data_IF_689333990801
#
_entry.id   IF_689333990801
#
_cell.length_a   1.000
_cell.length_b   1.000
_cell.length_c   1.000
_cell.angle_alpha   90.00
_cell.angle_beta   90.00
_cell.angle_gamma   90.00
#
_symmetry.space_group_name_H-M   'P 1'
#
loop_
_entity.id
_entity.type
_entity.pdbx_description
1 polymer ?
#
# COMPACT_ATOMS: atom_id res chain seq x y z
N UNK A 1 -4.43 -0.18 15.08
CA UNK A 1 -3.69 -0.86 14.85
C UNK A 1 -2.30 -0.51 14.02
N UNK A 2 -1.48 0.15 14.48
CA UNK A 2 -0.35 0.25 13.43
C UNK A 2 0.93 -0.37 13.86
N UNK A 3 1.21 -0.63 12.35
CA UNK A 3 2.25 -2.17 11.90
C UNK A 3 3.57 -1.48 12.59
N UNK A 4 3.82 -0.02 12.56
CA UNK A 4 5.02 1.31 12.45
C UNK A 4 5.41 0.95 14.18
N UNK A 5 6.27 0.97 14.87
CA UNK A 5 6.36 1.16 16.05
C UNK A 5 6.95 3.02 16.50
N UNK A 6 6.72 3.33 17.77
CA UNK A 6 7.35 4.62 17.72
C UNK A 6 8.93 4.86 17.52
N UNK A 7 9.48 4.08 17.59
CA UNK A 7 10.82 3.72 17.11
C UNK A 7 11.41 3.66 15.41
N UNK A 8 10.66 4.21 14.47
CA UNK A 8 10.34 3.83 13.23
C UNK A 8 10.89 2.18 12.65
N UNK A 9 10.29 1.48 13.66
CA UNK A 9 10.75 -0.45 13.69
C UNK A 9 9.56 -0.31 13.44
N UNK A 10 9.27 -2.37 13.07
CA UNK A 10 7.96 -2.93 13.15
C UNK A 10 7.76 -2.93 14.73
N UNK A 11 6.20 -2.98 14.86
CA UNK A 11 5.47 -2.42 16.00
C UNK A 11 5.76 -4.24 16.22
N UNK A 12 5.35 -4.57 17.52
CA UNK A 12 5.51 -6.31 17.63
C UNK A 12 4.37 -6.78 17.65
N UNK A 13 3.50 -6.55 16.54
CA UNK A 13 2.90 -7.62 16.17
C UNK A 13 2.86 -8.09 14.73
N UNK A 14 3.59 -9.33 14.34
CA UNK A 14 3.49 -9.65 13.69
C UNK A 14 2.53 -10.21 12.51
N UNK A 15 2.35 -9.60 11.12
CA UNK A 15 1.18 -9.46 10.40
C UNK A 15 1.03 -10.82 9.53
N UNK A 16 2.51 -11.82 9.68
CA UNK A 16 2.58 -12.87 9.15
C UNK A 16 1.56 -14.16 10.00
N UNK A 17 1.57 -13.87 11.26
CA UNK A 17 1.14 -14.29 12.09
C UNK A 17 -0.70 -14.51 11.68
N UNK A 18 -0.76 -13.61 11.19
CA UNK A 18 -2.37 -13.27 10.96
C UNK A 18 -2.63 -13.60 9.55
N UNK A 19 -1.66 -13.55 9.02
CA UNK A 19 -2.03 -14.22 7.89
C UNK A 19 -1.97 -13.26 6.30
N UNK A 20 -1.11 -11.95 6.60
CA UNK A 20 -1.41 -10.67 6.61
C UNK A 20 0.40 -10.76 5.74
N UNK A 21 0.30 -9.95 4.55
CA UNK A 21 1.60 -9.46 4.26
C UNK A 21 1.91 -7.79 4.42
N UNK A 22 3.21 -7.83 4.55
CA UNK A 22 3.54 -6.55 5.13
C UNK A 22 5.17 -6.35 4.37
N UNK A 23 5.06 -5.15 3.63
CA UNK A 23 6.25 -4.13 3.21
C UNK A 23 6.14 -2.78 4.17
N UNK A 24 7.63 -3.19 4.74
CA UNK A 24 8.05 -2.33 5.35
C UNK A 24 9.36 -1.23 5.29
N UNK A 25 9.20 0.52 5.10
CA UNK A 25 10.86 0.76 4.60
C UNK A 25 11.10 1.90 5.59
N UNK A 26 12.44 2.09 5.69
CA UNK A 26 12.68 3.58 6.11
C UNK A 26 13.74 4.48 5.40
N UNK A 27 12.87 5.57 5.50
CA UNK A 27 14.03 6.47 4.87
C UNK A 27 14.55 7.66 6.17
N UNK A 28 15.82 8.21 5.64
CA UNK A 28 16.51 9.60 6.77
C UNK A 28 15.43 10.53 6.21
N UNK A 29 15.09 11.57 7.62
CA UNK A 29 14.43 12.69 7.30
C UNK A 29 14.64 13.52 8.31
N UNK A 30 15.54 14.94 8.22
CA UNK A 30 15.73 15.90 8.90
C UNK A 30 14.60 16.49 9.80
N UNK A 31 13.22 16.25 8.97
CA UNK A 31 12.59 16.82 9.43
C UNK A 31 11.22 16.25 8.92
N UNK A 32 10.24 16.36 9.76
CA UNK A 32 8.66 15.57 9.03
C UNK A 32 8.65 16.38 7.85
N UNK A 33 7.97 15.21 6.96
CA UNK A 33 7.90 15.34 5.19
C UNK A 33 6.40 16.48 5.32
N UNK A 34 6.46 17.12 4.34
CA UNK A 34 5.02 17.74 4.09
C UNK A 34 4.53 16.75 3.51
N UNK A 35 3.41 16.79 2.73
CA UNK A 35 2.38 16.12 1.71
C UNK A 35 3.30 15.43 0.53
N UNK A 36 3.68 16.37 -0.19
CA UNK A 36 4.12 16.33 -1.52
C UNK A 36 5.37 15.45 -1.16
N UNK A 37 6.50 15.85 -0.41
CA UNK A 37 7.89 14.86 -0.36
C UNK A 37 7.22 13.39 0.46
N UNK A 38 6.43 13.27 1.39
CA UNK A 38 5.63 12.26 1.61
C UNK A 38 5.10 11.04 0.64
N UNK A 39 4.09 11.90 -0.51
CA UNK A 39 4.03 11.27 -1.53
C UNK A 39 4.86 10.59 -2.31
N UNK A 40 6.32 11.15 -2.45
CA UNK A 40 7.51 11.03 -3.54
C UNK A 40 8.22 9.71 -2.39
N UNK A 41 8.13 9.98 -1.37
CA UNK A 41 8.81 8.74 -0.46
C UNK A 41 8.13 7.76 -0.48
N UNK A 42 6.26 7.69 -0.65
CA UNK A 42 5.92 6.36 -1.15
C UNK A 42 5.82 6.05 -2.00
N UNK A 43 5.98 6.39 -3.10
CA UNK A 43 6.43 6.48 -4.84
C UNK A 43 8.04 5.56 -4.30
N UNK A 44 8.70 6.48 -4.33
CA UNK A 44 10.28 5.21 -3.72
C UNK A 44 10.00 3.96 -3.13
N UNK A 45 8.98 4.06 -2.17
CA UNK A 45 8.86 2.57 -1.60
C UNK A 45 8.38 1.45 -2.08
N UNK A 46 7.74 1.61 -3.22
CA UNK A 46 7.07 0.97 -3.96
C UNK A 46 7.85 0.36 -5.46
N UNK A 47 9.12 1.31 -5.38
CA UNK A 47 9.86 1.47 -6.40
C UNK A 47 11.10 0.46 -5.78
N UNK A 48 11.54 0.69 -4.35
CA UNK A 48 12.45 -0.40 -3.44
C UNK A 48 11.93 -1.79 -3.62
N UNK A 49 10.69 -1.68 -3.08
CA UNK A 49 10.19 -3.10 -2.55
C UNK A 49 9.94 -3.83 -4.10
N UNK A 50 10.11 -2.80 -5.65
CA UNK A 50 9.96 -3.51 -6.54
C UNK A 50 10.99 -4.27 -7.09
N UNK A 51 12.23 -3.41 -7.06
CA UNK A 51 13.35 -3.89 -7.18
C UNK A 51 14.34 -5.20 -6.44
N UNK A 52 13.41 -5.52 -5.36
CA UNK A 52 13.64 -6.76 -4.81
C UNK A 52 14.11 -7.77 -5.59
N UNK A 53 13.45 -7.88 -6.71
CA UNK A 53 13.61 -8.87 -7.73
C UNK A 53 14.52 -8.29 -9.03
N UNK A 54 15.90 -8.78 -9.75
CA UNK A 54 16.40 -8.46 -10.47
C UNK A 54 16.03 -9.41 -11.30
N UNK A 55 15.62 -10.60 -11.69
CA UNK A 55 15.39 -11.33 -12.44
C UNK A 55 13.96 -11.62 -12.95
N UNK A 56 13.51 -11.85 -14.17
CA UNK A 56 11.93 -12.07 -14.57
C UNK A 56 11.62 -13.52 -13.73
N UNK A 57 10.55 -13.40 -13.34
CA UNK A 57 9.75 -14.50 -12.68
C UNK A 57 9.92 -15.58 -13.87
N UNK A 58 10.22 -17.12 -12.65
CA UNK A 58 9.69 -18.20 -13.58
C UNK A 58 8.33 -18.20 -14.42
N UNK A 59 8.46 -18.80 -15.42
CA UNK A 59 6.96 -19.19 -16.25
C UNK A 59 5.71 -19.78 -15.61
N UNK A 60 5.94 -20.01 -14.20
CA UNK A 60 4.99 -20.75 -13.11
C UNK A 60 4.77 -19.85 -12.61
N UNK A 61 5.26 -18.33 -12.44
CA UNK A 61 4.91 -17.84 -11.68
C UNK A 61 5.74 -17.62 -9.87
N UNK A 62 6.03 -18.58 -9.72
CA UNK A 62 6.13 -19.20 -8.38
C UNK A 62 7.09 -18.67 -7.53
N UNK A 63 6.61 -18.46 -6.42
CA UNK A 63 7.09 -17.61 -5.32
C UNK A 63 8.20 -18.59 -4.72
N UNK A 64 9.48 -18.82 -5.27
CA UNK A 64 10.39 -19.77 -4.33
C UNK A 64 11.73 -19.02 -3.75
N UNK A 65 11.49 -17.82 -3.92
CA UNK A 65 12.49 -17.14 -2.53
C UNK A 65 11.94 -16.29 -1.93
N UNK A 66 12.37 -16.42 -0.29
CA UNK A 66 11.28 -15.41 0.36
C UNK A 66 12.33 -13.79 0.44
N UNK A 67 13.39 -13.81 -0.50
CA UNK A 67 14.44 -12.66 -0.32
C UNK A 67 13.22 -11.65 -1.22
N UNK A 68 12.60 -11.86 -2.21
CA UNK A 68 11.33 -11.36 -2.87
C UNK A 68 10.47 -10.87 -1.96
N UNK A 69 9.81 -10.98 -1.09
CA UNK A 69 8.84 -10.82 -0.38
C UNK A 69 8.02 -9.78 -0.49
N UNK A 70 8.97 -8.45 -0.45
CA UNK A 70 8.21 -7.19 -0.90
C UNK A 70 7.74 -6.95 -2.28
N UNK A 71 8.34 -7.39 -3.27
CA UNK A 71 7.86 -7.67 -4.70
C UNK A 71 6.66 -8.53 -4.53
N UNK A 72 6.40 -9.87 -4.05
CA UNK A 72 5.60 -10.84 -3.77
C UNK A 72 4.10 -10.12 -3.53
N UNK A 73 4.68 -9.47 -2.26
CA UNK A 73 3.23 -9.28 -1.52
C UNK A 73 2.40 -8.12 -2.81
N UNK A 74 3.18 -6.91 -3.54
CA UNK A 74 2.69 -6.15 -4.16
C UNK A 74 1.56 -7.07 -5.17
N UNK A 75 2.47 -8.09 -5.63
CA UNK A 75 1.91 -8.80 -7.43
C UNK A 75 0.90 -10.08 -7.11
N UNK A 76 0.49 -10.33 -5.70
CA UNK A 76 -0.32 -11.47 -5.23
C UNK A 76 -1.69 -11.53 -5.49
N UNK A 77 -1.77 -12.61 -6.92
CA UNK A 77 -3.45 -12.42 -7.15
C UNK A 77 -4.66 -12.28 -6.00
N UNK A 78 -4.12 -12.97 -4.86
CA UNK A 78 -5.05 -13.31 -3.96
C UNK A 78 -5.44 -12.16 -3.33
N UNK A 79 -4.56 -11.23 -3.18
CA UNK A 79 -4.94 -9.67 -2.44
C UNK A 79 -5.54 -8.49 -3.44
N UNK A 80 -6.83 -8.39 -2.92
CA UNK A 80 -7.56 -7.41 -3.25
C UNK A 80 -7.73 -5.93 -2.54
N UNK A 81 -7.28 -6.08 -1.55
CA UNK A 81 -7.30 -4.78 -0.56
C UNK A 81 -5.63 -4.73 0.15
N UNK A 82 -5.45 -3.55 0.52
CA UNK A 82 -4.24 -3.33 1.16
C UNK A 82 -4.75 -1.79 1.86
N UNK A 83 -3.94 -1.20 2.45
CA UNK A 83 -3.55 -0.22 3.16
C UNK A 83 -2.19 0.50 3.57
N UNK A 84 -1.62 1.48 3.62
CA UNK A 84 -0.07 1.90 4.02
C UNK A 84 -0.65 2.64 4.50
N UNK A 85 0.34 3.33 5.83
CA UNK A 85 0.53 3.87 6.91
C UNK A 85 2.00 4.72 6.95
N UNK A 86 1.73 6.04 7.21
CA UNK A 86 3.67 6.12 7.35
C UNK A 86 3.46 6.69 8.69
N UNK A 87 4.89 6.38 9.47
CA UNK A 87 5.07 7.71 10.53
C UNK A 87 6.52 8.39 10.65
N UNK A 88 6.84 9.87 10.90
CA UNK A 88 8.03 10.33 10.76
C UNK A 88 8.17 10.50 12.70
N UNK A 89 9.04 9.80 13.19
CA UNK A 89 9.95 9.25 14.30
C UNK A 89 11.32 10.54 14.42
N UNK A 90 10.97 11.43 15.02
CA UNK A 90 11.67 12.82 15.18
C UNK A 90 12.93 12.23 15.75
N UNK A 91 12.61 11.82 16.94
CA UNK A 91 14.13 11.08 17.96
C UNK A 91 14.89 10.40 17.08
N UNK A 92 14.76 9.68 16.22
CA UNK A 92 15.63 8.94 14.84
C UNK A 92 15.66 9.78 13.49
N UNK A 93 15.31 11.14 13.36
CA UNK A 93 15.58 11.36 11.73
C UNK A 93 15.18 10.70 11.07
N UNK A 94 13.65 9.83 10.35
CA UNK A 94 13.30 8.76 10.24
C UNK A 94 11.97 8.73 9.94
N UNK A 95 11.36 8.55 8.31
CA UNK A 95 10.23 8.03 8.14
C UNK A 95 10.01 6.87 7.68
N UNK A 96 9.41 5.91 8.38
CA UNK A 96 8.71 4.61 7.93
C UNK A 96 7.39 4.93 7.49
N UNK A 97 7.80 3.84 6.28
CA UNK A 97 6.27 3.60 5.34
C UNK A 97 6.09 1.78 6.10
N UNK A 98 4.96 1.70 5.79
CA UNK A 98 4.19 0.25 5.77
C UNK A 98 2.94 -0.21 5.35
N UNK A 99 3.30 -1.06 4.19
CA UNK A 99 1.97 -1.24 3.38
C UNK A 99 1.23 -2.86 3.74
N UNK A 100 0.55 -3.27 4.45
CA UNK A 100 -0.59 -4.11 4.65
C UNK A 100 -1.46 -4.82 3.69
N UNK A 101 -1.20 -6.36 3.11
CA UNK A 101 -1.62 -6.63 2.88
C UNK A 101 -2.71 -8.01 2.48
N UNK A 102 -3.82 -7.87 2.57
CA UNK A 102 -5.08 -8.97 2.94
C UNK A 102 -4.46 -10.38 2.80
N UNK A 103 -3.66 -10.59 1.85
CA UNK A 103 -3.49 -12.13 1.59
C UNK A 103 -1.69 -12.26 1.81
N UNK A 104 -1.16 -13.09 2.35
CA UNK A 104 0.30 -13.21 2.52
C UNK A 104 0.87 -14.60 0.91
N UNK A 105 1.75 -13.88 -0.22
CA UNK A 105 1.95 -14.84 -0.60
C UNK A 105 2.32 -16.79 0.15
N UNK A 106 2.16 -17.68 -0.47
CA UNK A 106 3.22 -18.84 -0.25
C UNK A 106 4.17 -19.32 -0.96
N UNK A 107 5.16 -19.86 0.15
CA UNK A 107 6.09 -20.14 -0.62
C UNK A 107 5.95 -21.58 -1.66
N UNK A 108 6.38 -21.61 -2.77
CA UNK A 108 6.28 -22.77 -3.89
C UNK A 108 4.98 -22.48 -4.47
N UNK A 109 4.15 -21.48 -3.77
CA UNK A 109 3.01 -21.19 -4.67
C UNK A 109 3.21 -20.17 -5.67
N UNK A 110 1.61 -20.29 -6.85
CA UNK A 110 1.83 -19.26 -8.16
C UNK A 110 1.62 -17.89 -7.16
N UNK A 111 2.50 -16.50 -7.65
CA UNK A 111 2.03 -15.41 -6.94
C UNK A 111 0.83 -14.63 -7.73
N UNK A 112 0.80 -15.42 -9.23
CA UNK A 112 -0.44 -15.10 -9.99
C UNK A 112 -0.58 -16.28 -11.11
N UNK A 113 -1.93 -16.08 -11.42
CA UNK A 113 -1.99 -17.26 -12.46
C UNK A 113 -1.76 -16.95 -13.84
N UNK A 114 -0.60 -18.04 -13.84
CA UNK A 114 0.51 -18.00 -14.98
C UNK A 114 -0.18 -18.25 -16.26
N UNK A 115 -0.40 -17.54 -17.14
CA UNK A 115 -0.97 -17.02 -18.51
C UNK A 115 -0.25 -18.07 -19.46
N UNK A 116 -0.99 -19.21 -19.94
CA UNK A 116 -0.60 -20.21 -20.85
C UNK A 116 -0.78 -19.77 -22.56
N UNK A 117 -1.76 -18.52 -22.09
CA UNK A 117 -2.25 -18.11 -23.97
C UNK A 117 -1.96 -16.88 -24.26
N UNK A 118 -1.02 -15.80 -22.99
CA UNK A 118 -0.44 -14.93 -24.16
C UNK A 118 -0.94 -13.38 -23.42
N UNK A 119 -2.15 -13.71 -22.86
CA UNK A 119 -3.22 -12.43 -22.34
C UNK A 119 -3.09 -12.17 -20.88
N UNK A 120 -2.01 -11.03 -21.01
CA UNK A 120 -1.81 -10.65 -19.21
C UNK A 120 -3.09 -9.73 -19.16
N UNK A 121 -3.98 -10.21 -18.07
CA UNK A 121 -4.80 -9.83 -17.83
C UNK A 121 -6.25 -9.61 -18.09
N UNK A 122 -6.66 -8.78 -17.87
CA UNK A 122 -8.74 -8.40 -18.34
C UNK A 122 -8.08 -8.18 -19.88
N UNK A 123 -8.96 -8.44 -20.60
CA UNK A 123 -9.60 -7.80 -22.42
C UNK A 123 -10.69 -7.27 -22.11
N UNK A 124 -11.44 -7.85 -21.23
CA UNK A 124 -13.07 -7.50 -21.16
C UNK A 124 -13.39 -7.24 -19.89
N UNK A 125 -14.64 -6.65 -19.13
CA UNK A 125 -15.24 -5.91 -18.40
C UNK A 125 -15.42 -7.57 -17.62
N UNK A 126 -16.17 -8.43 -18.08
CA UNK A 126 -16.43 -9.77 -17.28
C UNK A 126 -15.76 -10.34 -16.48
N UNK A 127 -14.16 -10.68 -16.50
CA UNK A 127 -13.69 -11.15 -15.27
C UNK A 127 -13.46 -10.09 -13.88
N UNK A 128 -13.49 -8.97 -14.59
CA UNK A 128 -13.04 -7.79 -13.46
C UNK A 128 -14.18 -7.77 -12.69
N UNK A 129 -15.53 -8.16 -13.27
CA UNK A 129 -16.54 -8.22 -12.49
C UNK A 129 -17.23 -9.55 -11.85
N UNK A 130 -16.45 -10.22 -12.06
CA UNK A 130 -16.95 -11.41 -11.46
C UNK A 130 -14.98 -11.37 -9.80
N UNK A 131 -14.54 -10.57 -9.93
CA UNK A 131 -13.45 -10.87 -8.50
C UNK A 131 -13.86 -9.45 -7.51
N UNK A 132 -14.36 -7.87 -8.65
CA UNK A 132 -14.75 -6.78 -7.39
C UNK A 132 -15.97 -6.28 -8.78
N UNK A 133 -17.16 -6.65 -7.92
CA UNK A 133 -18.53 -6.34 -8.34
C UNK A 133 -18.59 -4.51 -8.52
N UNK A 134 -18.53 -4.75 -10.01
CA UNK A 134 -18.92 -3.14 -10.72
C UNK A 134 -17.23 -2.47 -11.26
N UNK A 135 -16.26 -3.58 -10.95
CA UNK A 135 -14.85 -2.93 -11.89
C UNK A 135 -15.26 -3.36 -13.62
N UNK A 136 -14.53 -2.57 -14.29
CA UNK A 136 -14.31 -3.26 -15.88
C UNK A 136 -12.58 -3.27 -15.72
N UNK A 137 -12.48 -3.66 -16.62
CA UNK A 137 -11.25 -3.60 -17.34
C UNK A 137 -10.59 -2.18 -18.04
N UNK A 138 -9.50 -1.45 -17.57
CA UNK A 138 -8.99 -0.68 -18.10
C UNK A 138 -8.99 -0.08 -19.73
N UNK A 139 -8.99 1.09 -19.99
CA UNK A 139 -9.08 1.34 -21.89
C UNK A 139 -8.41 2.71 -20.90
N UNK A 140 -6.71 2.39 -22.11
CA UNK A 140 -6.05 3.54 -22.29
C UNK A 140 -5.71 3.54 -23.77
N UNK A 141 -6.26 5.03 -24.33
CA UNK A 141 -6.23 5.32 -25.67
C UNK A 141 -6.61 3.90 -26.38
N UNK A 142 -7.96 3.55 -26.51
CA UNK A 142 -8.34 2.42 -27.42
C UNK A 142 -7.90 1.12 -27.14
N UNK A 143 -7.07 0.64 -26.26
CA UNK A 143 -6.43 -0.21 -25.84
C UNK A 143 -7.13 -0.77 -24.54
N UNK A 144 -7.87 -2.03 -24.57
CA UNK A 144 -8.09 -2.72 -23.15
C UNK A 144 -7.64 -3.45 -22.47
N UNK A 145 -7.44 -3.44 -21.22
CA UNK A 145 -6.62 -3.96 -20.33
C UNK A 145 -5.32 -3.39 -20.15
N UNK A 146 -4.30 -4.23 -18.89
CA UNK A 146 -4.55 -5.64 -18.82
C UNK A 146 -5.22 -5.30 -17.28
N UNK A 147 -5.31 -3.80 -16.69
CA UNK A 147 -5.56 -4.04 -15.01
C UNK A 147 -7.25 -3.96 -14.98
N UNK A 148 -7.41 -4.27 -13.84
CA UNK A 148 -9.09 -3.76 -13.30
C UNK A 148 -8.60 -2.69 -12.80
N UNK A 149 -10.03 -2.11 -13.32
CA UNK A 149 -10.42 -0.37 -12.40
C UNK A 149 -11.67 -0.32 -11.98
N UNK A 150 -12.06 -0.03 -10.55
CA UNK A 150 -13.39 0.63 -10.11
C UNK A 150 -13.22 2.03 -9.50
N UNK A 151 -14.21 2.45 -10.14
CA UNK A 151 -14.21 4.09 -9.72
C UNK A 151 -14.08 4.14 -7.83
N UNK A 152 -13.37 5.21 -7.28
CA UNK A 152 -13.55 4.84 -5.76
C UNK A 152 -15.48 5.27 -5.57
N UNK A 153 -15.97 4.93 -4.85
CA UNK A 153 -17.23 5.33 -4.22
C UNK A 153 -16.98 6.55 -3.87
N UNK A 154 -17.72 7.53 -4.22
CA UNK A 154 -17.51 9.15 -3.84
C UNK A 154 -17.66 9.10 -2.33
N UNK A 155 -17.43 8.20 -1.46
CA UNK A 155 -17.94 8.73 -0.07
C UNK A 155 -16.91 7.54 1.06
N UNK A 156 -15.89 8.04 1.04
CA UNK A 156 -14.70 7.73 2.55
C UNK A 156 -14.22 8.91 2.21
N UNK A 157 -14.59 9.88 2.37
CA UNK A 157 -13.29 11.03 3.18
C UNK A 157 -12.81 10.22 4.41
N UNK A 158 -11.30 10.34 4.19
CA UNK A 158 -10.39 10.02 5.84
C UNK A 158 -11.13 10.55 6.81
N UNK A 159 -11.27 9.79 7.83
CA UNK A 159 -11.59 10.06 8.95
C UNK A 159 -10.29 11.23 9.30
N UNK A 160 -11.30 12.71 9.28
CA UNK A 160 -10.22 13.32 9.75
C UNK A 160 -9.83 13.68 11.32
N UNK A 161 -8.82 12.46 11.39
CA UNK A 161 -8.64 13.27 13.22
C UNK A 161 -8.53 14.85 13.61
N UNK A 162 -9.56 14.76 14.13
CA UNK A 162 -9.79 16.23 15.01
C UNK A 162 -8.52 15.94 16.23
N UNK A 163 -6.83 16.02 16.29
CA UNK A 163 -6.28 16.13 17.34
C UNK A 163 -6.96 17.90 17.87
N UNK A 164 -8.28 17.43 18.99
CA UNK A 164 -8.35 18.59 19.76
C UNK A 164 -7.26 19.04 20.40
N UNK A 165 -7.03 20.39 19.83
CA UNK A 165 -5.67 21.03 20.23
C UNK A 165 -6.69 21.68 21.98
N UNK A 166 -6.11 21.52 22.73
CA UNK A 166 -6.65 22.07 24.05
C UNK A 166 -6.50 23.67 23.88
N UNK A 167 -6.89 24.61 23.30
CA UNK A 167 -7.60 25.57 23.09
C UNK A 167 -8.02 26.16 25.08
N UNK A 168 -7.00 26.37 25.65
CA UNK A 168 -7.06 26.79 27.00
C UNK A 168 -6.32 28.38 26.90
N UNK A 169 -6.97 29.39 25.96
CA UNK A 169 -6.64 30.79 26.98
C UNK A 169 -8.40 31.15 26.88
N UNK A 170 -8.83 31.65 28.08
CA UNK A 170 -9.69 32.35 27.93
C UNK A 170 -9.16 33.58 27.95
N UNK A 171 -9.60 34.80 27.57
CA UNK A 171 -9.88 36.32 28.16
C UNK A 171 -10.98 36.72 27.11
N UNK A 172 -12.03 36.94 28.34
CA UNK A 172 -12.83 37.57 28.54
C UNK A 172 -12.80 39.50 28.90
N UNK A 173 -13.93 40.05 28.20
CA UNK A 173 -14.44 41.65 28.41
C UNK A 173 -13.70 42.89 26.83
N UNK A 174 -14.12 43.25 26.38
CA UNK A 174 -15.82 44.28 26.98
C UNK A 174 -15.65 45.19 25.75
N UNK A 175 -17.04 45.51 24.52
CA UNK A 175 -17.23 46.39 24.06
C UNK A 175 -17.39 47.67 24.40
N UNK A 176 -16.70 48.91 24.05
CA UNK A 176 -17.01 50.59 24.29
C UNK A 176 -16.97 50.93 22.80
N UNK A 177 -18.07 51.20 22.87
CA UNK A 177 -18.92 52.17 21.74
C UNK A 177 -18.65 51.93 20.15
#
# INVERSE_FOLDING_TARGET
>A
MSTIGKDCKHSSIYMSVIGRGENFITYRAESKPGNKKLAEMLKWAVEDWSDTVESPLSADVMYTDTSMEPFANMIYNKTLKFGCSYQFCEANGKVAIACVYENKPQLNEPLYSADSTGKKGCTKNSPCNKVIKGAVCETANDTVGPLCQKEPSTTTAAPTTTTTEESIIIWTWTPYY
#
